data_IF_488613722441
#
_entry.id   IF_488613722441
#
_cell.length_a   1.000
_cell.length_b   1.000
_cell.length_c   1.000
_cell.angle_alpha   90.00
_cell.angle_beta   90.00
_cell.angle_gamma   90.00
#
_symmetry.space_group_name_H-M   'P 1'
#
loop_
_entity.id
_entity.type
_entity.pdbx_description
1 polymer ?
#
# COMPACT_ATOMS: atom_id res chain seq x y z
N UNK A 1 -35.55 18.35 12.11
CA UNK A 1 -33.76 17.70 11.88
C UNK A 1 -33.01 18.70 11.84
N UNK A 2 -32.33 17.75 12.99
CA UNK A 2 -30.74 18.52 13.43
C UNK A 2 -29.82 18.55 12.11
N UNK A 3 -29.26 19.27 11.95
CA UNK A 3 -28.22 19.66 10.50
C UNK A 3 -27.05 19.05 11.48
N UNK A 4 -26.45 18.19 10.69
CA UNK A 4 -25.43 17.66 10.86
C UNK A 4 -24.20 19.11 10.67
N UNK A 5 -23.51 19.57 11.71
CA UNK A 5 -22.81 20.43 11.90
C UNK A 5 -21.33 20.07 10.83
N UNK A 6 -21.21 21.42 9.98
CA UNK A 6 -20.15 21.35 8.47
C UNK A 6 -18.34 21.53 8.48
N UNK A 7 -18.42 20.70 9.86
CA UNK A 7 -16.89 20.78 9.77
C UNK A 7 -16.17 18.95 9.31
N UNK A 8 -15.23 19.92 7.92
CA UNK A 8 -14.33 19.17 7.25
C UNK A 8 -13.26 18.30 8.10
N UNK A 9 -13.48 17.01 8.25
CA UNK A 9 -12.26 16.65 8.73
C UNK A 9 -10.80 16.73 8.17
N UNK A 10 -9.83 16.90 9.26
CA UNK A 10 -8.10 17.22 8.78
C UNK A 10 -7.87 16.65 7.64
N UNK A 11 -8.39 15.36 7.49
CA UNK A 11 -7.88 14.50 6.35
C UNK A 11 -8.22 14.60 5.49
N UNK A 12 -9.47 14.59 5.26
CA UNK A 12 -10.49 15.13 3.72
C UNK A 12 -9.88 16.81 3.32
N UNK A 13 -9.45 17.89 4.14
CA UNK A 13 -8.95 19.00 4.08
C UNK A 13 -7.75 18.74 3.37
N UNK A 14 -6.78 17.88 3.69
CA UNK A 14 -5.64 17.55 3.11
C UNK A 14 -5.83 16.60 2.17
N UNK A 15 -6.90 15.74 1.72
CA UNK A 15 -7.02 15.31 0.57
C UNK A 15 -7.14 16.09 -0.88
N UNK A 16 -8.32 17.38 -0.29
CA UNK A 16 -8.60 18.09 -1.32
C UNK A 16 -7.57 19.42 -1.70
N UNK A 17 -6.86 19.53 -0.42
CA UNK A 17 -5.44 20.68 -0.41
C UNK A 17 -4.62 20.08 -1.71
N UNK A 18 -4.36 18.39 -1.75
CA UNK A 18 -3.14 18.38 -2.06
C UNK A 18 -3.70 17.61 -3.47
N UNK A 19 -5.39 17.48 -4.33
CA UNK A 19 -5.80 17.54 -5.43
C UNK A 19 -5.84 19.11 -5.96
N UNK A 20 -6.06 19.63 -5.32
CA UNK A 20 -6.01 21.35 -5.73
C UNK A 20 -4.95 21.46 -5.98
N UNK A 21 -3.22 21.37 -5.64
CA UNK A 21 -2.02 21.29 -5.77
C UNK A 21 -1.47 20.81 -7.08
N UNK A 22 -2.61 19.93 -7.37
CA UNK A 22 -2.36 18.48 -8.61
C UNK A 22 -1.03 17.75 -7.92
N UNK A 23 -1.27 17.20 -6.93
CA UNK A 23 -0.42 16.35 -6.46
C UNK A 23 -0.46 14.70 -7.19
N UNK A 24 -1.82 14.69 -7.22
CA UNK A 24 -2.24 13.13 -8.09
C UNK A 24 -2.02 13.30 -9.67
N UNK A 25 -1.74 14.48 -10.05
CA UNK A 25 -1.31 14.29 -11.38
C UNK A 25 -0.45 13.63 -12.54
N UNK A 26 0.12 13.81 -11.93
CA UNK A 26 1.59 12.88 -12.68
C UNK A 26 1.94 11.22 -12.03
N UNK A 27 1.19 10.77 -11.46
CA UNK A 27 1.53 9.93 -10.72
C UNK A 27 2.29 9.06 -11.57
N UNK A 28 3.52 7.72 -10.95
CA UNK A 28 4.07 6.82 -12.08
C UNK A 28 2.67 6.01 -12.06
N UNK A 29 2.28 6.02 -13.36
CA UNK A 29 1.47 4.86 -13.89
C UNK A 29 0.30 5.59 -13.96
N UNK A 30 0.48 6.39 -14.01
CA UNK A 30 -1.22 7.61 -14.54
C UNK A 30 -1.44 7.64 -16.18
N UNK A 31 -2.49 6.89 -16.05
CA UNK A 31 -3.11 6.57 -18.07
C UNK A 31 -2.80 5.27 -18.34
N UNK A 32 -2.19 4.75 -17.49
CA UNK A 32 -1.40 3.06 -17.64
C UNK A 32 -2.20 2.21 -17.51
N UNK A 33 -2.14 0.94 -17.94
CA UNK A 33 -3.24 -0.24 -17.54
C UNK A 33 -2.73 -0.73 -16.49
N UNK A 34 -3.69 -1.03 -15.79
CA UNK A 34 -3.15 -1.84 -14.23
C UNK A 34 -2.50 -3.30 -14.92
N UNK A 35 -1.38 -3.67 -14.29
CA UNK A 35 -1.21 -5.25 -14.16
C UNK A 35 -1.43 -5.68 -12.83
N UNK A 36 -2.41 -6.55 -13.52
CA UNK A 36 -3.41 -7.56 -12.60
C UNK A 36 -3.07 -9.09 -12.75
N UNK A 37 -1.69 -9.24 -13.54
CA UNK A 37 -1.44 -10.95 -13.71
C UNK A 37 -1.61 -12.08 -12.45
N UNK A 38 -1.39 -11.55 -12.04
CA UNK A 38 -1.27 -11.63 -9.91
C UNK A 38 -2.61 -11.58 -9.26
N UNK A 39 -3.72 -11.23 -9.56
CA UNK A 39 -4.69 -10.59 -9.02
C UNK A 39 -5.50 -11.92 -8.64
N UNK A 40 -5.36 -13.09 -9.34
CA UNK A 40 -5.90 -14.70 -8.97
C UNK A 40 -5.39 -14.99 -7.27
N UNK A 41 -4.64 -14.60 -6.97
CA UNK A 41 -4.09 -14.53 -5.76
C UNK A 41 -4.07 -13.80 -4.10
N UNK A 42 -5.02 -14.23 -3.62
CA UNK A 42 -5.59 -13.67 -2.27
C UNK A 42 -5.17 -12.47 -1.91
N UNK A 43 -3.66 -12.96 -1.80
CA UNK A 43 -2.47 -11.79 -1.05
C UNK A 43 -1.72 -11.05 -2.17
N UNK A 44 -2.05 -11.28 -3.50
CA UNK A 44 -1.66 -10.14 -4.50
C UNK A 44 -1.02 -8.70 -3.77
N UNK A 45 -2.14 -7.99 -3.54
CA UNK A 45 -1.62 -6.47 -2.89
C UNK A 45 -0.30 -6.59 -1.86
N UNK A 46 -0.42 -7.56 -0.91
CA UNK A 46 0.46 -7.82 0.02
C UNK A 46 1.89 -7.85 -0.67
N UNK A 47 1.68 -8.81 -1.23
CA UNK A 47 3.24 -9.48 -1.90
C UNK A 47 3.93 -8.44 -2.82
N UNK A 48 3.08 -7.23 -3.83
CA UNK A 48 3.36 -6.25 -4.43
C UNK A 48 3.61 -5.16 -3.40
N UNK A 49 3.04 -5.13 -2.49
CA UNK A 49 3.74 -4.37 -1.29
C UNK A 49 4.71 -4.70 -0.82
N UNK A 50 5.05 -5.75 -0.09
CA UNK A 50 6.17 -5.59 0.18
C UNK A 50 7.41 -5.69 -0.57
N UNK A 51 7.17 -6.04 -2.08
CA UNK A 51 8.07 -6.11 -3.11
C UNK A 51 8.67 -4.36 -3.06
N UNK A 52 7.59 -3.87 -3.29
CA UNK A 52 7.71 -2.07 -3.75
C UNK A 52 8.24 -1.32 -2.47
N UNK A 53 8.09 -2.30 -0.91
CA UNK A 53 8.58 -1.26 0.08
C UNK A 53 9.76 -2.02 0.10
N UNK A 54 10.64 -2.96 -0.08
CA UNK A 54 11.21 -3.80 0.31
C UNK A 54 11.65 -4.68 1.30
N UNK A 55 10.49 -5.13 1.88
CA UNK A 55 10.10 -5.64 3.59
C UNK A 55 10.63 -7.05 3.26
N UNK A 56 11.08 -7.16 4.54
CA UNK A 56 11.79 -8.67 4.98
C UNK A 56 10.50 -9.40 5.44
N UNK A 57 9.66 -9.63 4.58
CA UNK A 57 8.22 -10.69 5.15
C UNK A 57 8.97 -11.49 6.10
N UNK A 58 10.51 -12.12 6.35
CA UNK A 58 11.35 -13.33 7.12
C UNK A 58 10.76 -13.11 8.83
N UNK A 59 10.23 -12.20 9.04
CA UNK A 59 9.89 -11.53 10.40
C UNK A 59 8.62 -12.58 10.87
N UNK A 60 7.73 -12.50 9.51
CA UNK A 60 6.46 -13.16 9.79
C UNK A 60 6.55 -14.83 9.48
N UNK A 61 7.93 -15.45 8.66
CA UNK A 61 8.04 -16.50 8.48
C UNK A 61 7.74 -17.30 10.06
N UNK A 62 6.81 -18.66 10.10
CA UNK A 62 6.57 -19.77 11.48
C UNK A 62 8.38 -20.04 11.65
N UNK A 63 8.57 -20.21 13.11
CA UNK A 63 9.69 -20.49 13.47
C UNK A 63 10.71 -21.66 12.86
N UNK A 64 10.07 -22.67 12.28
CA UNK A 64 11.37 -23.48 11.79
C UNK A 64 11.83 -23.28 10.19
N UNK A 65 10.83 -22.28 9.75
CA UNK A 65 11.69 -21.68 8.31
C UNK A 65 12.09 -20.53 8.71
N UNK A 66 12.01 -19.43 9.63
CA UNK A 66 12.71 -18.38 9.85
C UNK A 66 14.26 -19.07 10.05
N UNK A 67 14.99 -19.99 11.11
CA UNK A 67 15.70 -20.20 11.74
C UNK A 67 16.37 -21.18 10.41
N UNK A 68 15.54 -21.29 9.43
CA UNK A 68 16.37 -22.00 8.29
C UNK A 68 16.93 -21.03 7.04
N UNK A 69 16.14 -19.96 7.31
CA UNK A 69 16.76 -18.46 6.56
C UNK A 69 17.85 -17.77 7.20
N UNK A 70 17.81 -17.91 8.54
CA UNK A 70 19.31 -17.24 9.56
C UNK A 70 20.18 -18.24 8.87
N UNK A 71 20.14 -19.54 9.25
CA UNK A 71 21.24 -20.86 8.78
C UNK A 71 21.71 -20.62 7.22
N UNK A 72 20.91 -20.19 5.99
CA UNK A 72 21.42 -20.00 4.84
C UNK A 72 21.91 -18.72 4.27
N UNK A 73 21.99 -17.51 5.74
CA UNK A 73 22.48 -16.41 5.27
C UNK A 73 24.08 -16.16 5.82
N UNK A 74 24.45 -17.05 6.37
CA UNK A 74 25.91 -17.16 6.96
C UNK A 74 27.08 -17.85 6.13
#
# INVERSE_FOLDING_TARGET
MAGQPYWESPVEKQIREAQERGDFDNLPGAGKPLDLSDAGDPDWWLKRFAERENLDLGGALPGPLALRKEAAGY
#
